data_IF_825341151593
#
_entry.id   IF_825341151593
#
_cell.length_a   1.000
_cell.length_b   1.000
_cell.length_c   1.000
_cell.angle_alpha   90.00
_cell.angle_beta   90.00
_cell.angle_gamma   90.00
#
_symmetry.space_group_name_H-M   'P 1'
#
loop_
_entity.id
_entity.type
_entity.pdbx_description
1 polymer ?
#
# COMPACT_ATOMS: atom_id res chain seq x y z
N UNK A 1 -26.44 12.61 -47.61
CA UNK A 1 -25.34 13.49 -48.01
C UNK A 1 -24.33 14.10 -46.49
N UNK A 2 -23.45 12.99 -46.15
CA UNK A 2 -23.61 13.82 -44.18
C UNK A 2 -21.13 13.65 -44.48
N UNK A 3 -20.90 14.68 -44.63
CA UNK A 3 -19.30 14.77 -44.33
C UNK A 3 -18.40 13.99 -43.14
N UNK A 4 -17.95 12.89 -43.40
CA UNK A 4 -17.19 12.51 -42.18
C UNK A 4 -15.43 13.49 -43.11
N UNK A 5 -15.25 14.19 -41.88
CA UNK A 5 -13.17 14.64 -42.13
C UNK A 5 -12.81 13.58 -40.81
N UNK A 6 -11.97 12.69 -41.64
CA UNK A 6 -10.50 12.33 -40.99
C UNK A 6 -9.36 13.25 -40.68
N UNK A 7 -9.19 13.20 -39.66
CA UNK A 7 -7.85 14.00 -38.80
C UNK A 7 -6.89 13.02 -39.05
N UNK A 8 -5.81 13.26 -39.89
CA UNK A 8 -4.71 12.87 -39.79
C UNK A 8 -3.55 13.22 -39.16
N UNK A 9 -2.89 12.77 -38.09
CA UNK A 9 -1.76 13.22 -37.48
C UNK A 9 -0.43 12.60 -37.80
N UNK A 10 0.43 13.69 -38.08
CA UNK A 10 1.82 13.09 -38.52
C UNK A 10 2.79 13.97 -37.42
N UNK A 11 3.21 12.61 -36.88
CA UNK A 11 4.50 12.95 -35.80
C UNK A 11 5.52 13.14 -36.11
N UNK A 12 6.20 14.02 -36.20
CA UNK A 12 8.02 14.28 -36.31
C UNK A 12 8.36 14.34 -35.23
N UNK A 13 9.01 12.87 -35.24
CA UNK A 13 10.13 12.66 -34.07
C UNK A 13 11.46 12.77 -34.81
N UNK A 14 12.17 13.28 -33.66
CA UNK A 14 13.60 14.17 -33.64
C UNK A 14 14.53 13.04 -33.36
N UNK A 15 15.12 12.23 -33.26
CA UNK A 15 16.27 11.74 -32.82
C UNK A 15 18.14 12.40 -32.91
N UNK A 16 18.07 12.88 -31.94
CA UNK A 16 19.77 13.66 -31.67
C UNK A 16 20.72 12.28 -31.63
N UNK A 17 21.62 11.75 -32.63
CA UNK A 17 22.78 11.36 -32.19
C UNK A 17 24.03 12.35 -32.70
N UNK A 18 24.97 12.59 -32.09
CA UNK A 18 26.13 13.23 -32.94
C UNK A 18 27.23 12.79 -31.43
N UNK A 19 28.26 11.88 -31.97
CA UNK A 19 29.12 11.52 -31.29
C UNK A 19 30.12 12.08 -32.54
N UNK A 20 31.29 12.49 -32.39
CA UNK A 20 32.20 12.82 -33.19
C UNK A 20 33.81 12.65 -32.45
N UNK A 21 34.47 11.54 -32.46
CA UNK A 21 35.67 11.20 -32.55
C UNK A 21 36.76 12.30 -32.69
N UNK A 22 37.88 12.63 -32.18
CA UNK A 22 39.16 13.19 -32.66
C UNK A 22 40.56 12.38 -32.43
N UNK A 23 41.55 11.86 -33.17
CA UNK A 23 42.51 11.03 -33.17
C UNK A 23 43.36 12.09 -33.50
N UNK A 24 44.96 11.75 -32.80
CA UNK A 24 46.11 11.14 -32.71
C UNK A 24 46.97 11.70 -31.84
N UNK A 25 48.18 11.28 -31.25
CA UNK A 25 49.60 10.47 -31.25
C UNK A 25 50.33 10.81 -30.59
N UNK A 26 50.91 9.54 -30.00
CA UNK A 26 51.40 8.34 -30.63
C UNK A 26 52.27 7.42 -29.80
N UNK A 27 53.05 6.09 -30.20
CA UNK A 27 54.01 5.45 -29.69
C UNK A 27 53.64 4.18 -28.66
N UNK A 28 53.57 3.26 -29.21
CA UNK A 28 54.69 1.85 -28.40
C UNK A 28 53.73 0.88 -28.01
N UNK A 29 53.66 0.04 -29.10
CA UNK A 29 54.02 -1.35 -28.84
C UNK A 29 53.80 -2.55 -27.92
N UNK A 30 52.48 -3.56 -28.25
CA UNK A 30 52.98 -5.06 -28.59
C UNK A 30 51.42 -5.63 -28.67
N UNK A 31 51.35 -6.34 -29.70
CA UNK A 31 50.88 -8.07 -30.15
C UNK A 31 49.53 -8.69 -29.13
N UNK A 32 48.48 -8.95 -29.20
CA UNK A 32 48.11 -9.93 -30.45
C UNK A 32 46.85 -10.33 -30.14
N UNK A 33 45.55 -10.32 -30.65
CA UNK A 33 45.30 -10.56 -31.85
C UNK A 33 44.39 -11.96 -31.27
N UNK A 34 42.94 -11.64 -31.95
CA UNK A 34 41.78 -12.63 -32.24
C UNK A 34 40.09 -12.11 -32.21
N UNK A 35 39.95 -11.80 -33.53
CA UNK A 35 39.37 -12.50 -34.43
C UNK A 35 37.61 -13.19 -34.04
N UNK A 36 37.12 -13.08 -35.30
CA UNK A 36 35.19 -13.19 -35.60
C UNK A 36 34.58 -11.92 -35.22
N UNK A 37 33.76 -11.61 -36.11
CA UNK A 37 33.50 -12.12 -37.02
C UNK A 37 31.68 -11.58 -37.81
N UNK A 38 32.02 -10.44 -38.58
CA UNK A 38 30.96 -10.02 -39.27
C UNK A 38 29.32 -11.57 -39.77
N UNK A 39 28.23 -11.45 -39.97
CA UNK A 39 27.31 -11.68 -41.09
C UNK A 39 26.05 -11.24 -40.89
N UNK A 40 25.69 -10.30 -41.24
CA UNK A 40 23.96 -10.28 -41.97
C UNK A 40 22.83 -10.70 -41.35
N UNK A 41 22.25 -9.59 -41.45
CA UNK A 41 20.54 -9.75 -41.29
C UNK A 41 19.78 -10.86 -42.16
N UNK A 42 18.84 -11.60 -41.63
CA UNK A 42 17.76 -12.02 -41.87
C UNK A 42 16.18 -11.21 -41.34
N UNK A 43 15.51 -10.80 -42.49
CA UNK A 43 14.05 -10.53 -42.08
C UNK A 43 13.14 -12.21 -42.52
N UNK A 44 12.30 -12.06 -41.01
CA UNK A 44 11.16 -13.18 -41.26
C UNK A 44 9.94 -12.86 -40.27
N UNK A 45 8.89 -12.32 -41.23
CA UNK A 45 7.67 -12.33 -40.83
C UNK A 45 7.07 -13.55 -40.57
N UNK A 46 6.33 -13.67 -39.13
CA UNK A 46 5.29 -14.56 -39.23
C UNK A 46 4.64 -14.40 -37.88
N UNK A 47 3.56 -14.43 -38.45
CA UNK A 47 2.21 -14.07 -37.31
C UNK A 47 2.15 -15.49 -36.51
N UNK A 48 1.42 -14.99 -35.04
CA UNK A 48 1.25 -16.04 -34.26
C UNK A 48 -0.15 -15.58 -33.26
N UNK A 49 -0.94 -16.64 -33.55
CA UNK A 49 -1.96 -16.40 -32.86
C UNK A 49 -1.94 -16.43 -31.38
N UNK A 50 -2.70 -15.08 -31.09
CA UNK A 50 -2.82 -15.31 -29.46
C UNK A 50 -3.83 -16.11 -28.71
N UNK A 51 -3.28 -17.46 -28.26
CA UNK A 51 -4.26 -17.88 -27.50
C UNK A 51 -3.67 -17.80 -26.08
N UNK A 52 -5.10 -17.86 -25.32
CA UNK A 52 -4.97 -17.90 -24.36
C UNK A 52 -4.29 -17.22 -22.61
N UNK A 53 -5.01 -16.64 -22.34
CA UNK A 53 -5.33 -16.10 -20.62
C UNK A 53 -6.23 -16.27 -20.06
N UNK A 54 -6.41 -17.34 -19.14
CA UNK A 54 -7.60 -17.73 -18.01
C UNK A 54 -6.49 -17.38 -17.08
N UNK A 55 -6.90 -16.29 -16.84
CA UNK A 55 -6.36 -16.14 -15.08
C UNK A 55 -7.30 -15.99 -13.82
N UNK A 56 -6.82 -16.96 -13.15
CA UNK A 56 -7.47 -16.95 -11.72
C UNK A 56 -8.60 -16.98 -11.40
N UNK A 57 -9.00 -18.34 -11.54
CA UNK A 57 -10.20 -18.45 -10.01
C UNK A 57 -10.01 -18.24 -8.57
N UNK A 58 -9.50 -17.12 -8.48
CA UNK A 58 -9.50 -16.16 -6.87
C UNK A 58 -10.29 -16.69 -6.11
N UNK A 59 -10.61 -17.56 -5.48
CA UNK A 59 -11.87 -17.72 -4.26
C UNK A 59 -11.92 -16.41 -3.67
N UNK A 60 -13.12 -16.94 -2.98
CA UNK A 60 -14.11 -15.69 -2.28
C UNK A 60 -13.40 -14.69 -1.66
N UNK A 61 -12.03 -15.02 -0.82
CA UNK A 61 -11.26 -13.90 -0.63
C UNK A 61 -11.15 -12.96 -1.52
N UNK A 62 -10.95 -13.20 -2.60
CA UNK A 62 -10.62 -12.07 -3.58
C UNK A 62 -11.90 -10.29 -4.11
N UNK A 63 -13.24 -10.88 -3.27
CA UNK A 63 -14.37 -10.35 -3.32
C UNK A 63 -14.61 -9.55 -2.00
N UNK A 64 -13.64 -9.96 -1.29
CA UNK A 64 -13.17 -9.77 0.55
C UNK A 64 -12.72 -8.12 0.70
N UNK A 65 -11.35 -7.95 0.03
CA UNK A 65 -10.17 -6.87 0.00
C UNK A 65 -10.49 -5.93 -1.40
N UNK A 66 -11.88 -6.21 -2.53
CA UNK A 66 -12.03 -5.70 -3.39
C UNK A 66 -12.82 -3.93 -2.68
N UNK A 67 -12.85 -3.61 -1.63
CA UNK A 67 -13.13 -2.64 -0.64
C UNK A 67 -11.42 -1.58 -0.77
N UNK A 68 -10.33 -2.49 -0.94
CA UNK A 68 -9.16 -1.27 -1.10
C UNK A 68 -8.24 -2.08 -2.30
N UNK A 69 -8.82 -2.63 -3.32
CA UNK A 69 -8.29 -2.37 -4.35
C UNK A 69 -8.58 -1.09 -5.22
N UNK A 70 -7.53 -0.76 -5.84
CA UNK A 70 -7.98 0.42 -6.60
C UNK A 70 -8.28 0.59 -7.92
N UNK A 71 -9.19 1.05 -8.13
CA UNK A 71 -9.88 0.76 -9.63
C UNK A 71 -8.79 1.31 -10.70
N UNK A 72 -8.44 0.06 -11.58
CA UNK A 72 -7.96 0.34 -12.58
C UNK A 72 -9.23 1.33 -13.53
N UNK A 73 -8.23 1.83 -13.95
CA UNK A 73 -8.86 3.18 -15.27
C UNK A 73 -8.59 2.12 -16.55
N UNK A 74 -9.94 1.24 -17.07
CA UNK A 74 -10.22 0.20 -18.25
C UNK A 74 -11.15 -0.30 -17.86
N UNK A 75 -12.65 0.30 -17.93
CA UNK A 75 -13.48 -0.88 -18.68
C UNK A 75 -14.94 0.36 -18.52
N UNK A 76 -14.66 1.03 -19.90
CA UNK A 76 -16.03 0.99 -20.25
C UNK A 76 -16.74 -0.14 -20.67
N UNK A 77 -18.10 -0.49 -19.69
CA UNK A 77 -19.00 -1.50 -20.46
C UNK A 77 -19.84 -2.40 -19.65
N UNK A 78 -20.50 -1.96 -18.67
CA UNK A 78 -21.63 -3.01 -18.44
C UNK A 78 -22.83 -2.11 -17.23
N UNK A 79 -23.89 -1.65 -18.05
CA UNK A 79 -24.95 -1.04 -17.42
C UNK A 79 -25.91 -2.94 -17.12
N UNK A 80 -25.67 -3.42 -15.62
CA UNK A 80 -26.26 -4.62 -15.51
C UNK A 80 -25.85 -5.21 -14.08
N UNK A 81 -26.48 -4.83 -12.41
CA UNK A 81 -25.74 -5.74 -11.88
C UNK A 81 -26.34 -4.28 -10.37
N UNK A 82 -27.43 -4.58 -10.05
CA UNK A 82 -28.23 -4.58 -8.74
C UNK A 82 -27.41 -5.01 -7.54
N UNK A 83 -26.10 -5.36 -7.57
CA UNK A 83 -25.58 -5.97 -6.87
C UNK A 83 -24.55 -6.28 -6.55
N UNK A 84 -23.02 -5.14 -6.30
CA UNK A 84 -21.64 -5.39 -6.64
C UNK A 84 -21.50 -4.21 -5.97
N UNK A 85 -21.36 -3.60 -4.63
CA UNK A 85 -20.37 -2.61 -3.91
C UNK A 85 -19.66 -3.65 -3.57
N UNK A 86 -18.45 -2.86 -3.09
CA UNK A 86 -17.77 -3.93 -2.43
C UNK A 86 -17.86 -4.04 -1.06
N UNK A 87 -17.71 -5.37 -0.55
CA UNK A 87 -18.36 -5.58 0.93
C UNK A 87 -18.01 -4.34 2.18
N UNK A 88 -18.86 -4.32 2.72
CA UNK A 88 -19.00 -3.45 4.11
C UNK A 88 -17.82 -4.02 4.88
N UNK A 89 -17.26 -3.43 6.25
CA UNK A 89 -16.69 -3.99 7.61
C UNK A 89 -17.75 -5.31 8.15
N UNK A 90 -19.41 -4.80 8.29
CA UNK A 90 -20.38 -5.64 8.69
C UNK A 90 -20.69 -7.21 8.18
N UNK A 91 -19.98 -6.74 6.38
CA UNK A 91 -20.24 -7.86 5.95
C UNK A 91 -18.95 -8.93 5.41
N UNK A 92 -18.14 -8.43 5.29
CA UNK A 92 -16.71 -9.02 5.13
C UNK A 92 -15.15 -8.80 6.43
N UNK A 93 -15.23 -10.35 6.73
CA UNK A 93 -14.01 -10.01 7.99
C UNK A 93 -12.46 -9.39 7.58
N UNK A 94 -12.18 -9.82 6.22
CA UNK A 94 -11.22 -8.93 5.60
C UNK A 94 -11.13 -7.89 5.43
N UNK A 95 -12.20 -6.96 5.61
CA UNK A 95 -12.45 -5.69 5.36
C UNK A 95 -12.44 -5.24 6.61
N UNK A 96 -13.31 -6.02 7.61
CA UNK A 96 -13.18 -5.60 9.08
C UNK A 96 -11.61 -5.59 9.97
N UNK A 97 -11.18 -6.27 9.45
CA UNK A 97 -9.61 -6.53 9.82
C UNK A 97 -8.88 -5.76 9.71
N UNK A 98 -9.07 -5.10 8.22
CA UNK A 98 -8.27 -4.19 7.82
C UNK A 98 -8.38 -3.14 7.87
N UNK A 99 -9.89 -2.47 8.61
CA UNK A 99 -10.24 -1.25 8.63
C UNK A 99 -9.28 -1.13 10.42
N UNK A 100 -9.40 -2.26 11.39
CA UNK A 100 -8.99 -2.46 12.50
C UNK A 100 -7.48 -1.90 12.28
N UNK A 101 -7.04 -2.31 11.35
CA UNK A 101 -5.59 -2.08 11.55
C UNK A 101 -4.72 -1.13 10.73
N UNK A 102 -5.79 -0.69 9.82
CA UNK A 102 -5.39 0.91 9.27
C UNK A 102 -5.78 1.82 10.85
N UNK A 103 -6.87 1.86 11.45
CA UNK A 103 -6.78 2.63 13.32
C UNK A 103 -5.60 1.96 14.02
N UNK A 104 -5.40 1.06 14.11
CA UNK A 104 -4.07 0.82 14.82
C UNK A 104 -2.64 1.79 14.36
N UNK A 105 -2.78 1.66 12.96
CA UNK A 105 -1.70 2.40 12.14
C UNK A 105 -1.94 3.89 12.75
N UNK A 106 -3.42 4.87 12.54
CA UNK A 106 -3.31 5.94 12.77
C UNK A 106 -3.03 6.51 14.31
N UNK A 107 -3.51 5.37 15.30
CA UNK A 107 -3.47 5.44 16.60
C UNK A 107 -1.39 5.59 16.89
N UNK A 108 -0.81 4.51 15.92
CA UNK A 108 0.96 4.60 16.46
C UNK A 108 1.56 5.78 15.57
N UNK A 109 0.67 6.99 14.79
CA UNK A 109 1.42 7.63 13.85
C UNK A 109 1.34 9.01 15.24
N UNK A 110 -0.34 9.25 15.32
CA UNK A 110 -0.21 9.71 16.52
C UNK A 110 0.41 9.43 17.90
N UNK A 111 0.81 8.58 18.28
CA UNK A 111 1.84 7.87 19.31
C UNK A 111 3.01 8.78 19.24
N UNK A 112 3.61 8.58 17.71
CA UNK A 112 4.94 9.02 17.50
C UNK A 112 5.31 10.12 17.30
N UNK A 113 4.13 10.65 16.93
CA UNK A 113 3.84 12.70 16.99
C UNK A 113 4.10 13.25 18.56
N UNK A 114 3.43 12.56 19.66
CA UNK A 114 3.25 13.22 20.44
C UNK A 114 5.11 12.65 21.44
N UNK A 115 5.38 11.86 21.13
CA UNK A 115 6.86 10.84 21.50
C UNK A 115 8.07 12.20 20.73
N UNK A 116 7.83 13.17 19.66
CA UNK A 116 8.67 13.42 19.31
C UNK A 116 8.03 15.12 19.58
N UNK A 117 7.06 15.62 20.45
CA UNK A 117 6.56 17.05 20.74
C UNK A 117 5.99 17.29 20.06
N UNK A 118 5.18 17.11 18.95
CA UNK A 118 4.21 17.66 17.64
C UNK A 118 3.22 17.03 17.78
N UNK A 119 2.46 17.83 19.07
CA UNK A 119 1.28 17.58 20.05
C UNK A 119 0.22 17.98 18.87
N UNK A 120 -0.11 19.27 18.12
CA UNK A 120 -1.14 19.87 17.32
C UNK A 120 -1.11 18.97 16.07
N UNK A 121 -0.30 18.22 15.15
CA UNK A 121 -0.12 16.96 14.42
C UNK A 121 -1.13 15.88 15.15
N UNK A 122 -0.29 15.25 16.48
CA UNK A 122 -1.26 14.56 16.83
C UNK A 122 -2.17 14.41 17.07
N UNK A 123 -2.90 15.53 17.67
CA UNK A 123 -4.48 15.91 17.86
C UNK A 123 -4.88 15.56 16.71
N UNK A 124 -4.71 16.09 15.75
CA UNK A 124 -5.03 16.17 14.29
C UNK A 124 -5.64 14.74 14.21
N UNK A 125 -4.92 13.69 14.43
CA UNK A 125 -4.65 12.39 13.94
C UNK A 125 -5.95 11.16 15.17
N UNK A 126 -5.74 11.96 16.11
CA UNK A 126 -6.04 11.10 17.09
C UNK A 126 -7.90 11.65 17.08
N UNK A 127 -7.87 12.34 16.25
CA UNK A 127 -9.87 12.49 16.10
C UNK A 127 -9.98 11.37 14.38
N UNK A 128 -9.01 11.09 13.96
CA UNK A 128 -9.21 10.91 12.51
C UNK A 128 -9.77 9.51 12.31
N UNK A 129 -9.83 8.47 13.10
CA UNK A 129 -10.52 6.86 13.44
C UNK A 129 -11.83 7.97 13.73
N UNK A 130 -12.58 8.65 14.35
CA UNK A 130 -13.88 8.22 14.95
C UNK A 130 -14.21 9.25 13.55
N UNK A 131 -13.49 10.38 13.08
CA UNK A 131 -14.37 10.98 12.20
C UNK A 131 -14.56 9.91 10.58
N UNK A 132 -13.41 8.76 10.72
CA UNK A 132 -13.48 8.06 9.68
C UNK A 132 -14.77 7.11 9.76
N UNK A 133 -14.72 6.59 11.00
CA UNK A 133 -15.93 5.81 11.58
C UNK A 133 -17.27 5.65 10.52
N UNK A 134 -17.22 4.98 9.08
CA UNK A 134 -18.51 4.81 8.43
C UNK A 134 -19.46 4.39 9.65
N UNK A 135 -20.96 3.94 9.38
CA UNK A 135 -21.74 3.96 10.23
C UNK A 135 -21.16 2.22 10.06
N UNK A 136 -20.93 1.63 8.88
CA UNK A 136 -20.71 0.21 8.26
C UNK A 136 -19.40 -0.35 9.54
N UNK A 137 -18.57 0.27 9.61
CA UNK A 137 -17.96 -0.12 11.05
C UNK A 137 -18.14 0.08 12.25
N UNK A 138 -18.90 1.26 12.69
CA UNK A 138 -20.04 1.16 14.06
C UNK A 138 -20.83 -0.23 14.05
N UNK A 139 -21.68 -0.69 13.06
CA UNK A 139 -22.45 -1.63 13.00
C UNK A 139 -21.26 -3.11 12.97
N UNK A 140 -20.77 -3.07 12.42
CA UNK A 140 -19.15 -4.09 12.18
C UNK A 140 -19.02 -4.62 13.78
N UNK A 141 -18.54 -3.02 14.20
CA UNK A 141 -18.25 -3.58 15.52
C UNK A 141 -19.25 -3.99 16.76
N UNK A 142 -20.40 -3.45 16.61
CA UNK A 142 -21.75 -3.61 17.55
C UNK A 142 -22.07 -5.15 16.89
N UNK A 143 -21.96 -5.64 16.03
CA UNK A 143 -22.49 -7.49 15.68
C UNK A 143 -21.17 -8.01 16.07
N UNK A 144 -20.18 -7.45 16.48
CA UNK A 144 -19.26 -8.75 16.80
C UNK A 144 -18.74 -8.31 18.82
N UNK A 145 -20.08 -7.53 19.11
CA UNK A 145 -19.67 -6.93 20.67
C UNK A 145 -18.91 -6.36 21.15
N UNK A 146 -17.81 -5.24 19.98
CA UNK A 146 -16.62 -4.71 20.55
C UNK A 146 -17.01 -3.45 20.26
N UNK A 147 -18.54 -3.18 21.89
CA UNK A 147 -18.37 -1.75 22.21
C UNK A 147 -17.39 -0.81 23.00
N UNK A 148 -16.44 -1.99 23.32
CA UNK A 148 -15.36 -1.16 24.00
C UNK A 148 -14.82 -0.70 23.26
N UNK A 149 -14.15 -1.15 21.86
CA UNK A 149 -13.73 -0.76 21.01
C UNK A 149 -14.15 0.90 20.37
N UNK A 150 -15.12 0.93 20.00
CA UNK A 150 -15.90 2.48 20.01
C UNK A 150 -15.94 3.24 20.56
N UNK A 151 -16.17 2.73 22.17
CA UNK A 151 -16.00 3.75 22.92
C UNK A 151 -14.49 4.27 23.46
N UNK A 152 -13.48 3.28 23.19
CA UNK A 152 -12.21 3.77 23.37
C UNK A 152 -11.89 4.66 22.33
N UNK A 153 -12.77 4.58 20.93
CA UNK A 153 -12.02 5.55 19.55
C UNK A 153 -12.85 6.89 20.03
N UNK A 154 -14.22 6.76 20.49
CA UNK A 154 -14.99 7.67 20.59
C UNK A 154 -14.16 9.01 21.63
N UNK A 155 -13.54 8.39 22.72
CA UNK A 155 -12.76 9.06 24.00
C UNK A 155 -11.31 9.47 23.11
N UNK A 156 -10.80 8.53 22.13
CA UNK A 156 -9.21 9.42 21.87
C UNK A 156 -9.95 10.65 21.12
N UNK A 157 -11.05 10.31 20.41
CA UNK A 157 -11.09 11.44 19.57
C UNK A 157 -11.58 12.69 20.98
N UNK A 158 -12.29 12.90 21.30
CA UNK A 158 -12.21 14.09 22.61
C UNK A 158 -11.21 14.56 22.98
N UNK A 159 -10.17 13.16 23.57
CA UNK A 159 -9.16 13.68 23.97
C UNK A 159 -8.37 14.56 23.54
N UNK A 160 -7.94 14.00 21.81
CA UNK A 160 -7.53 15.01 21.06
C UNK A 160 -8.47 16.10 20.77
N UNK A 161 -9.51 16.28 20.73
CA UNK A 161 -10.20 17.89 20.46
C UNK A 161 -9.89 18.47 21.65
N UNK A 162 -9.92 18.25 22.99
CA UNK A 162 -9.22 18.66 23.79
C UNK A 162 -8.27 19.78 24.12
N UNK A 163 -8.08 20.91 24.23
CA UNK A 163 -6.93 21.47 24.17
C UNK A 163 -6.37 21.76 25.84
N UNK A 164 -6.90 21.52 26.98
CA UNK A 164 -6.05 21.67 27.83
C UNK A 164 -5.57 20.52 27.86
N UNK A 165 -5.95 19.21 27.25
CA UNK A 165 -4.88 17.81 27.41
C UNK A 165 -4.00 18.27 27.79
N UNK A 166 -2.66 17.24 28.12
CA UNK A 166 -1.47 17.76 28.52
C UNK A 166 -0.99 16.62 27.57
N UNK A 167 0.52 16.40 27.06
CA UNK A 167 1.32 15.20 26.49
C UNK A 167 1.05 14.28 27.14
N UNK A 168 1.29 13.87 28.20
CA UNK A 168 0.53 13.13 29.29
C UNK A 168 -0.66 12.25 29.23
N UNK A 169 -1.90 13.40 29.49
CA UNK A 169 -2.94 12.81 28.89
C UNK A 169 -3.41 12.01 27.83
N UNK A 170 -2.41 12.76 26.72
CA UNK A 170 -3.05 12.50 24.96
C UNK A 170 -2.13 11.23 25.00
N UNK A 171 -0.94 10.57 25.67
CA UNK A 171 -0.37 9.40 25.84
C UNK A 171 -1.34 8.59 26.79
N UNK A 172 -2.03 8.70 27.48
CA UNK A 172 -2.93 7.71 28.06
C UNK A 172 -4.20 7.40 27.43
N UNK A 173 -4.71 8.33 26.81
CA UNK A 173 -6.04 8.10 25.44
C UNK A 173 -5.45 6.95 24.21
N UNK A 174 -4.23 7.56 24.27
CA UNK A 174 -3.55 6.67 22.99
C UNK A 174 -3.58 5.36 23.26
N UNK A 175 -2.91 5.18 24.50
CA UNK A 175 -2.87 3.73 25.20
C UNK A 175 -3.75 2.93 25.48
N UNK A 176 -5.05 3.17 25.80
CA UNK A 176 -6.46 2.62 26.07
C UNK A 176 -7.15 2.54 24.74
N UNK A 177 -6.71 3.47 23.63
CA UNK A 177 -7.48 3.09 22.33
C UNK A 177 -6.14 2.03 21.57
N UNK A 178 -5.26 2.17 21.98
CA UNK A 178 -4.61 0.66 20.99
C UNK A 178 -4.52 -0.28 21.83
N UNK A 179 -4.66 -0.53 23.04
CA UNK A 179 -5.01 -1.86 23.86
C UNK A 179 -6.44 -1.91 23.26
N UNK A 180 -7.54 -1.35 23.01
CA UNK A 180 -8.67 -1.80 22.73
C UNK A 180 -8.42 -2.38 21.38
N UNK A 181 -8.37 -1.54 20.70
CA UNK A 181 -7.94 -2.20 18.56
C UNK A 181 -7.38 -3.25 18.80
N UNK A 182 -6.37 -3.19 19.69
CA UNK A 182 -4.88 -4.53 19.70
C UNK A 182 -5.50 -5.80 20.14
N UNK A 183 -6.52 -5.77 21.09
CA UNK A 183 -7.73 -6.71 21.93
C UNK A 183 -8.27 -7.34 20.68
N UNK A 184 -8.70 -6.27 19.62
CA UNK A 184 -9.86 -6.53 18.86
C UNK A 184 -8.80 -7.01 17.68
N UNK A 185 -8.06 -6.92 17.60
CA UNK A 185 -6.98 -7.86 16.21
C UNK A 185 -6.79 -9.13 16.96
N UNK A 186 -6.49 -8.94 17.93
CA UNK A 186 -5.87 -10.10 18.54
C UNK A 186 -6.98 -11.54 19.11
N UNK A 187 -8.17 -11.02 19.00
CA UNK A 187 -9.40 -12.11 19.80
C UNK A 187 -10.05 -12.21 17.61
N UNK A 188 -9.30 -12.56 16.90
CA UNK A 188 -9.97 -12.67 15.56
C UNK A 188 -9.85 -14.35 15.71
N UNK A 189 -11.00 -14.57 15.43
CA UNK A 189 -11.51 -15.89 15.42
C UNK A 189 -10.32 -17.26 14.97
N UNK A 190 -9.59 -18.26 15.40
CA UNK A 190 -8.82 -19.48 14.89
C UNK A 190 -8.68 -19.57 13.44
N UNK A 191 -9.62 -19.54 12.88
CA UNK A 191 -10.24 -19.97 11.04
C UNK A 191 -9.45 -19.04 10.43
N UNK A 192 -9.23 -17.44 11.06
CA UNK A 192 -8.87 -16.21 10.12
C UNK A 192 -7.13 -16.28 10.91
N UNK A 193 -7.08 -16.00 12.38
CA UNK A 193 -5.71 -16.05 13.17
C UNK A 193 -4.66 -17.21 12.12
N UNK A 194 -4.96 -18.34 12.18
CA UNK A 194 -4.00 -19.48 11.83
C UNK A 194 -4.03 -19.83 10.25
N UNK A 195 -4.96 -18.79 9.60
CA UNK A 195 -5.04 -18.67 7.62
C UNK A 195 -3.85 -17.60 6.92
N UNK A 196 -2.64 -18.22 6.89
CA UNK A 196 -1.99 -17.41 6.69
C UNK A 196 -2.06 -16.64 5.37
N UNK A 197 -2.64 -17.28 4.22
CA UNK A 197 -3.37 -16.30 3.28
C UNK A 197 -4.62 -15.54 3.52
N UNK A 198 -5.53 -15.67 4.60
CA UNK A 198 -6.10 -14.23 4.94
C UNK A 198 -5.23 -13.04 5.60
N UNK A 199 -4.23 -13.47 6.27
CA UNK A 199 -3.67 -12.84 7.16
C UNK A 199 -2.43 -11.95 6.02
N UNK A 200 -2.12 -12.33 4.80
CA UNK A 200 -1.57 -11.84 3.38
C UNK A 200 -2.37 -10.50 3.19
N UNK A 201 -3.29 -11.25 2.86
CA UNK A 201 -4.31 -10.66 2.45
C UNK A 201 -4.76 -9.15 3.04
N UNK A 202 -4.48 -9.43 4.20
CA UNK A 202 -5.18 -8.29 5.19
C UNK A 202 -3.83 -7.24 5.27
N UNK A 203 -2.42 -7.30 5.09
CA UNK A 203 -1.11 -7.03 5.16
C UNK A 203 -1.42 -6.54 4.04
N UNK A 204 -1.62 -7.23 2.80
CA UNK A 204 -1.72 -6.68 1.15
C UNK A 204 -2.04 -5.33 1.28
N UNK A 205 -3.58 -5.26 1.51
CA UNK A 205 -4.63 -4.10 1.78
C UNK A 205 -4.29 -3.29 2.77
N UNK A 206 -3.31 -3.21 4.02
CA UNK A 206 -2.50 -2.17 4.71
C UNK A 206 -2.10 -1.19 3.82
N UNK A 207 -1.18 -2.21 3.13
CA UNK A 207 0.08 -1.38 2.28
C UNK A 207 -0.15 -0.88 1.17
N UNK A 208 -1.18 -0.95 0.62
CA UNK A 208 -2.11 -0.68 -0.56
C UNK A 208 -2.63 0.86 -0.62
N UNK A 209 -3.63 1.12 0.72
CA UNK A 209 -3.94 2.42 1.62
C UNK A 209 -2.97 3.38 1.80
N UNK A 210 -1.49 2.51 2.89
CA UNK A 210 -0.07 2.99 2.99
C UNK A 210 0.01 3.93 1.71
N UNK A 211 0.36 3.36 0.41
CA UNK A 211 0.77 3.62 -0.73
C UNK A 211 -0.02 5.06 -1.85
N UNK A 212 -1.55 4.59 -1.25
CA UNK A 212 -2.45 5.67 -1.73
C UNK A 212 -2.09 7.31 -0.92
N UNK A 213 -2.14 6.78 0.10
CA UNK A 213 -1.44 8.05 0.93
C UNK A 213 -0.16 8.71 0.89
N UNK A 214 0.48 7.88 0.54
CA UNK A 214 1.62 8.30 -0.05
C UNK A 214 1.68 9.17 -1.33
N UNK A 215 0.92 8.67 -2.35
CA UNK A 215 0.92 9.11 -3.61
C UNK A 215 -0.15 10.69 -3.42
N UNK A 216 -0.85 10.33 -2.42
CA UNK A 216 -1.67 11.94 -1.96
C UNK A 216 -1.11 12.65 -1.38
N UNK A 217 -0.14 12.33 -0.18
CA UNK A 217 0.98 13.22 0.39
C UNK A 217 2.04 13.85 -0.95
N UNK A 218 2.08 13.39 -2.02
CA UNK A 218 3.43 13.64 -3.08
C UNK A 218 2.71 14.39 -4.43
N UNK A 219 2.80 15.63 -4.94
CA UNK A 219 3.62 15.92 -5.79
C UNK A 219 4.34 16.72 -6.34
N UNK A 220 4.55 16.46 -8.21
CA UNK A 220 5.88 17.40 -8.47
C UNK A 220 7.44 16.86 -7.44
N UNK A 221 6.95 15.38 -6.81
CA UNK A 221 8.12 15.26 -6.22
C UNK A 221 8.46 15.98 -5.00
N UNK A 222 7.63 16.75 -4.27
CA UNK A 222 7.55 17.62 -3.16
C UNK A 222 6.04 16.73 -1.99
N UNK A 223 6.55 17.44 -0.98
CA UNK A 223 5.11 16.95 -0.05
C UNK A 223 3.97 18.07 0.37
N UNK A 224 3.04 17.74 -0.24
CA UNK A 224 1.91 18.76 -0.42
C UNK A 224 0.53 18.32 1.07
N UNK A 225 0.63 17.02 1.39
CA UNK A 225 -0.12 16.80 2.23
C UNK A 225 0.81 15.90 3.46
N UNK A 226 1.17 16.43 4.80
CA UNK A 226 2.00 15.99 5.78
C UNK A 226 0.86 15.33 6.78
N UNK A 227 -0.46 15.45 6.31
CA UNK A 227 -1.37 14.44 6.75
C UNK A 227 -1.42 13.04 6.51
N UNK A 228 -1.55 13.27 5.07
CA UNK A 228 -1.58 12.12 4.23
C UNK A 228 -0.10 11.36 4.54
N UNK A 229 0.59 11.80 4.18
CA UNK A 229 2.18 11.37 4.47
C UNK A 229 2.05 10.54 5.61
N UNK A 230 1.68 11.13 7.02
CA UNK A 230 1.57 10.56 8.50
C UNK A 230 0.76 9.15 8.34
N UNK A 231 -0.60 9.41 7.94
CA UNK A 231 -1.33 8.24 7.64
C UNK A 231 -0.68 6.70 6.89
N UNK A 232 0.00 6.75 5.58
CA UNK A 232 0.73 6.51 5.33
C UNK A 232 2.12 5.75 6.35
N UNK A 233 2.81 6.44 6.67
CA UNK A 233 3.77 6.14 8.26
C UNK A 233 3.01 5.29 9.26
N UNK A 234 2.00 5.47 9.63
CA UNK A 234 1.21 4.84 10.38
C UNK A 234 0.47 2.86 9.60
N UNK A 235 -0.06 3.61 8.95
CA UNK A 235 -0.61 2.26 8.13
C UNK A 235 0.74 1.21 7.60
N UNK A 236 2.01 1.84 7.00
CA UNK A 236 2.56 0.99 6.80
C UNK A 236 3.53 -0.12 8.31
N UNK A 237 3.59 0.70 9.42
CA UNK A 237 4.06 0.52 10.34
C UNK A 237 3.26 -1.04 10.77
N UNK A 238 1.62 -0.56 11.41
CA UNK A 238 0.95 -1.32 11.60
C UNK A 238 0.47 -2.56 10.46
N UNK A 239 0.96 -2.36 9.53
CA UNK A 239 1.54 -3.93 8.36
C UNK A 239 2.35 -4.42 8.81
N UNK A 240 3.57 -4.19 9.13
CA UNK A 240 4.93 -4.52 9.51
C UNK A 240 4.98 -5.57 10.83
N UNK A 241 3.67 -4.67 12.08
CA UNK A 241 3.37 -4.88 13.17
C UNK A 241 2.86 -6.57 12.86
N UNK A 242 1.33 -5.99 12.01
CA UNK A 242 0.68 -7.38 11.96
C UNK A 242 1.52 -8.63 11.45
N UNK A 243 2.62 -8.72 10.62
CA UNK A 243 3.42 -9.61 9.82
C UNK A 243 4.30 -10.48 11.12
N UNK A 244 4.86 -9.31 11.91
CA UNK A 244 5.46 -9.69 12.80
C UNK A 244 4.99 -10.28 14.34
N UNK A 245 3.54 -10.15 14.56
CA UNK A 245 2.37 -10.74 15.70
C UNK A 245 2.22 -12.35 15.20
N UNK A 246 1.71 -12.11 13.61
CA UNK A 246 1.53 -13.57 12.99
C UNK A 246 3.22 -14.67 12.58
N UNK A 247 3.68 -14.17 12.80
CA UNK A 247 5.57 -14.41 12.22
C UNK A 247 5.08 -16.08 12.51
N UNK A 248 4.75 -16.79 13.42
CA UNK A 248 5.08 -18.80 13.69
C UNK A 248 3.57 -18.80 12.99
N UNK A 249 2.90 -18.29 12.21
CA UNK A 249 1.77 -18.91 10.99
C UNK A 249 2.06 -18.94 10.14
N UNK A 250 2.66 -17.75 9.59
CA UNK A 250 3.40 -17.24 8.03
C UNK A 250 4.29 -18.39 7.92
N UNK A 251 5.60 -18.70 9.30
CA UNK A 251 6.52 -19.46 9.18
C UNK A 251 6.59 -20.80 8.69
N UNK A 252 5.18 -21.38 9.45
CA UNK A 252 4.60 -22.60 9.71
C UNK A 252 4.28 -23.16 7.67
N UNK A 253 2.90 -21.60 7.19
CA UNK A 253 2.69 -22.08 6.13
C UNK A 253 3.46 -21.80 5.13
N UNK A 254 4.89 -21.25 5.30
CA UNK A 254 5.81 -20.98 3.99
C UNK A 254 6.74 -20.10 4.54
N UNK A 255 7.53 -20.51 5.01
CA UNK A 255 9.22 -19.97 5.56
C UNK A 255 9.67 -19.03 4.69
N UNK A 256 9.95 -19.65 3.15
CA UNK A 256 10.64 -19.09 2.18
C UNK A 256 9.81 -18.07 1.83
N UNK A 257 8.75 -17.57 1.24
CA UNK A 257 7.95 -16.39 1.09
C UNK A 257 7.66 -15.66 2.49
N UNK A 258 7.45 -16.29 3.56
CA UNK A 258 7.49 -15.36 4.76
C UNK A 258 8.74 -14.23 5.43
N UNK A 259 10.06 -14.98 4.63
CA UNK A 259 11.02 -14.44 4.85
C UNK A 259 11.11 -12.69 3.51
N UNK A 260 11.10 -13.62 2.12
CA UNK A 260 10.43 -12.38 1.01
C UNK A 260 9.78 -11.49 1.90
N UNK A 261 8.01 -11.72 2.34
CA UNK A 261 7.46 -10.60 2.79
C UNK A 261 7.90 -9.55 3.45
N UNK A 262 8.43 -10.67 4.54
CA UNK A 262 9.32 -9.30 5.49
C UNK A 262 10.53 -8.57 5.24
N UNK A 263 11.34 -9.03 4.41
CA UNK A 263 12.44 -8.33 3.15
C UNK A 263 11.72 -7.00 2.70
N UNK A 264 10.48 -7.06 2.01
CA UNK A 264 9.49 -6.34 1.12
C UNK A 264 8.83 -5.34 1.89
N UNK A 265 8.78 -5.89 3.07
CA UNK A 265 7.62 -4.45 4.14
C UNK A 265 8.37 -3.98 4.49
N UNK A 266 9.74 -4.45 5.04
CA UNK A 266 11.25 -3.87 5.38
C UNK A 266 11.66 -2.42 4.47
N UNK A 267 11.50 -2.95 3.03
CA UNK A 267 11.89 -1.96 2.35
C UNK A 267 11.26 -1.08 1.70
N UNK A 268 9.37 -1.50 1.84
CA UNK A 268 8.58 -0.65 1.18
C UNK A 268 8.46 0.44 2.60
N UNK A 269 8.74 -0.15 4.34
CA UNK A 269 8.16 0.85 5.08
C UNK A 269 9.27 2.37 5.47
N UNK A 270 10.68 1.92 4.21
CA UNK A 270 11.77 2.80 3.99
C UNK A 270 11.50 4.43 3.43
N UNK A 271 9.53 3.94 2.40
CA UNK A 271 9.63 5.77 1.96
C UNK A 271 9.06 6.42 3.12
N UNK A 272 8.80 5.75 4.26
CA UNK A 272 8.82 6.58 5.87
C UNK A 272 9.47 6.70 7.01
N UNK A 273 10.88 7.23 6.90
CA UNK A 273 11.69 7.18 7.84
C UNK A 273 11.29 8.10 8.90
N UNK A 274 10.64 8.75 9.14
CA UNK A 274 10.31 9.67 10.22
C UNK A 274 8.39 10.15 10.21
N UNK A 275 8.03 10.35 11.71
CA UNK A 275 6.78 10.47 11.79
C UNK A 275 6.20 11.73 11.15
N UNK A 276 7.64 12.53 10.71
CA UNK A 276 7.24 14.16 10.05
C UNK A 276 8.00 13.80 8.92
N UNK A 277 7.41 14.28 7.78
CA UNK A 277 7.79 14.19 6.24
C UNK A 277 9.12 14.97 6.42
N UNK A 278 9.69 13.96 5.45
CA UNK A 278 11.51 15.09 4.92
C UNK A 278 11.35 16.11 4.17
N UNK A 279 12.29 17.16 3.96
CA UNK A 279 12.24 17.68 2.96
C UNK A 279 11.83 17.26 1.39
N UNK A 280 12.49 15.91 0.64
CA UNK A 280 12.18 15.45 0.00
C UNK A 280 12.04 13.79 0.11
N UNK A 281 11.06 13.67 -0.79
CA UNK A 281 10.49 11.91 -0.11
C UNK A 281 11.78 10.63 -0.49
N UNK A 282 11.77 10.25 0.31
CA UNK A 282 12.45 8.94 0.51
C UNK A 282 12.40 8.04 -0.29
N UNK A 283 11.70 7.82 -1.15
CA UNK A 283 11.42 7.39 -2.19
C UNK A 283 10.05 7.37 -3.28
N UNK A 284 10.43 7.69 -4.34
CA UNK A 284 9.23 7.62 -5.48
C UNK A 284 8.29 6.84 -5.70
N UNK A 285 7.26 7.59 -6.25
CA UNK A 285 5.79 6.93 -6.08
C UNK A 285 5.66 5.77 -6.67
N UNK A 286 6.86 5.72 -8.04
CA UNK A 286 6.42 4.92 -8.88
C UNK A 286 7.70 3.54 -8.13
N UNK A 287 7.97 4.06 -7.24
CA UNK A 287 9.65 2.90 -6.42
C UNK A 287 8.55 2.18 -5.32
N UNK A 288 7.63 2.75 -5.36
CA UNK A 288 7.02 2.75 -3.55
C UNK A 288 5.83 1.37 -4.58
N UNK A 289 5.28 1.48 -5.62
CA UNK A 289 4.54 1.20 -5.92
C UNK A 289 4.64 -0.43 -6.58
N UNK A 290 5.93 -0.29 -6.92
CA UNK A 290 6.53 -1.38 -7.77
C UNK A 290 6.76 -2.17 -6.30
N UNK A 291 7.27 -1.55 -5.02
CA UNK A 291 7.29 -2.65 -4.16
C UNK A 291 6.14 -3.10 -3.72
N UNK A 292 5.43 -2.34 -3.18
CA UNK A 292 4.09 -3.11 -3.59
C UNK A 292 3.27 -3.92 -4.03
N UNK A 293 3.69 -4.02 -5.67
CA UNK A 293 3.19 -5.03 -6.00
C UNK A 293 4.10 -6.15 -6.11
N UNK A 294 5.18 -6.49 -5.82
CA UNK A 294 6.50 -7.66 -5.09
C UNK A 294 5.67 -8.21 -4.44
N UNK A 295 5.72 -7.25 -3.31
CA UNK A 295 4.67 -7.51 -1.90
C UNK A 295 3.49 -8.74 -2.45
N UNK A 296 2.65 -7.97 -2.81
CA UNK A 296 1.36 -8.54 -3.35
C UNK A 296 1.63 -9.96 -4.19
N UNK A 297 2.70 -10.11 -4.74
CA UNK A 297 3.03 -11.31 -5.81
C UNK A 297 3.44 -12.52 -4.81
N UNK A 298 4.21 -12.11 -3.15
CA UNK A 298 4.90 -12.66 -2.52
C UNK A 298 3.54 -13.15 -1.60
N UNK A 299 2.66 -12.24 -1.47
CA UNK A 299 1.77 -12.92 -0.36
C UNK A 299 0.78 -14.28 -0.94
N UNK A 300 0.69 -13.90 -2.73
CA UNK A 300 -0.14 -14.92 -3.25
C UNK A 300 0.24 -15.94 -2.79
N UNK A 301 1.66 -16.58 -2.23
CA UNK A 301 2.23 -17.89 -2.18
C UNK A 301 1.96 -18.30 -0.72
N UNK A 302 1.18 -17.63 0.02
CA UNK A 302 0.51 -18.63 1.51
C UNK A 302 -0.76 -19.19 0.76
#
# INVERSE_FOLDING_TARGET
MAHQRTKLWIGIGACVFAGSSVAADGTDARTTGADAGHITLADASAGGDGQGGEGGEGGEAAGAFSAFAEGGEGGEGGEGGEGSGAPSAAESEGVFFTRLALIAGQIGSARALVEAGALEPARGHMRQPAQQQRPELAEALEQRGLGDVRAAIEALAEAGADEANTAADLRAALGTADDAVTSALANMDAAHSEDAAFLADVVVAVFKRARHEYQEAIQDGRFVSAAAYRNGFGYARAGQQLLREHSATFERANEAAFRRMRQQIDTAVAAWPSPTAPDAPAMSVSELYGRISTLEFTAGQF
#
